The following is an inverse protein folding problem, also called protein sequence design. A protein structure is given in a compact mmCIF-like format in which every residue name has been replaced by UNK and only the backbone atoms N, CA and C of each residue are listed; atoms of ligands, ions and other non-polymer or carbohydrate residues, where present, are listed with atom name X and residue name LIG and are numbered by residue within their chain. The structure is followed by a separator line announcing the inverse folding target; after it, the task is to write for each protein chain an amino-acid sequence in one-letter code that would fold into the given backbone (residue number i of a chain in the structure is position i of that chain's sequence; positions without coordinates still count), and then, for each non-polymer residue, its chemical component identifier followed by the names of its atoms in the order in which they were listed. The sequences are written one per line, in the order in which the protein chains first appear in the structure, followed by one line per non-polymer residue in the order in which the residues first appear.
data_IF_132880846411
#
_entry.id   IF_132880846411
#
_cell.length_a   1.000
_cell.length_b   1.000
_cell.length_c   1.000
_cell.angle_alpha   90.00
_cell.angle_beta   90.00
_cell.angle_gamma   90.00
#
_symmetry.space_group_name_H-M   'P 1'
#
loop_
_entity.id
_entity.type
_entity.pdbx_description
1 polymer ?
#
# COMPACT_ATOMS: atom_id res chain seq x y z
N UNK A 1 -64.91 28.01 28.90
CA UNK A 1 -65.76 26.79 27.68
C UNK A 1 -64.13 25.50 27.23
N UNK A 2 -64.40 24.86 27.72
CA UNK A 2 -65.05 23.41 26.59
C UNK A 2 -63.83 23.77 25.64
N UNK A 3 -63.18 22.35 25.25
CA UNK A 3 -63.71 20.86 25.48
C UNK A 3 -62.03 19.82 24.96
N UNK A 4 -61.50 19.18 26.54
CA UNK A 4 -61.44 17.63 26.14
C UNK A 4 -61.35 17.51 24.62
N UNK A 5 -60.21 16.17 24.28
CA UNK A 5 -60.41 15.59 23.63
C UNK A 5 -59.04 14.67 24.19
N UNK A 6 -59.06 13.53 24.45
CA UNK A 6 -58.18 12.32 24.62
C UNK A 6 -57.91 12.37 23.71
N UNK A 7 -56.38 11.29 23.47
CA UNK A 7 -56.34 10.16 22.95
C UNK A 7 -54.79 9.35 22.97
N UNK A 8 -54.67 8.93 23.48
CA UNK A 8 -53.64 7.28 23.57
C UNK A 8 -52.27 7.57 22.99
N UNK A 9 -51.44 7.24 24.11
CA UNK A 9 -50.36 6.39 24.30
C UNK A 9 -49.75 5.13 23.46
N UNK A 10 -49.27 5.74 22.77
CA UNK A 10 -48.68 4.19 21.98
C UNK A 10 -47.16 4.53 22.08
N UNK A 11 -46.85 3.86 23.13
CA UNK A 11 -45.53 3.35 23.49
C UNK A 11 -45.03 2.45 22.51
N UNK A 12 -44.42 2.94 21.63
CA UNK A 12 -42.96 2.09 20.54
C UNK A 12 -41.81 2.27 21.11
N UNK A 13 -41.45 1.23 22.35
CA UNK A 13 -40.78 0.46 22.39
C UNK A 13 -39.54 -0.04 21.56
N UNK A 14 -38.61 1.31 21.34
CA UNK A 14 -37.80 1.20 20.65
C UNK A 14 -36.97 0.37 21.17
N UNK A 15 -37.06 -1.05 20.69
CA UNK A 15 -35.72 -1.72 21.49
C UNK A 15 -34.36 -2.05 20.04
N UNK A 16 -33.42 -1.52 20.45
CA UNK A 16 -32.43 -1.48 20.43
C UNK A 16 -31.44 -2.60 20.23
N UNK A 17 -31.79 -3.59 19.79
CA UNK A 17 -31.41 -4.78 19.94
C UNK A 17 -30.46 -4.42 18.29
N UNK A 18 -29.05 -4.33 18.87
CA UNK A 18 -27.87 -4.35 17.73
C UNK A 18 -27.76 -5.21 17.22
N UNK A 19 -28.53 -5.44 16.14
CA UNK A 19 -28.39 -6.67 15.00
C UNK A 19 -26.63 -6.87 14.89
N UNK A 20 -26.39 -7.67 15.33
CA UNK A 20 -24.82 -8.25 14.58
C UNK A 20 -24.82 -7.67 13.18
N UNK A 21 -23.84 -6.89 12.87
CA UNK A 21 -23.56 -6.53 11.32
C UNK A 21 -23.07 -7.55 10.91
N UNK A 22 -24.10 -8.01 9.87
CA UNK A 22 -24.10 -9.53 8.93
C UNK A 22 -23.51 -8.67 7.67
N UNK A 23 -21.84 -9.28 7.86
CA UNK A 23 -21.49 -9.29 6.37
C UNK A 23 -22.00 -9.66 5.24
N UNK A 24 -22.28 -8.95 4.24
CA UNK A 24 -22.81 -9.30 3.20
C UNK A 24 -22.28 -10.53 2.63
N UNK A 25 -23.11 -11.52 2.28
CA UNK A 25 -22.93 -12.57 2.06
C UNK A 25 -22.43 -12.48 0.15
N UNK A 26 -21.01 -12.49 -0.16
CA UNK A 26 -20.68 -12.67 -1.60
C UNK A 26 -21.16 -13.84 -1.72
N UNK A 27 -22.10 -13.84 -3.10
CA UNK A 27 -22.30 -15.04 -3.52
C UNK A 27 -21.47 -15.80 -4.47
N UNK A 28 -20.45 -16.58 -3.87
CA UNK A 28 -19.69 -17.44 -4.52
C UNK A 28 -19.69 -18.93 -4.77
N UNK A 29 -19.59 -20.14 -5.29
CA UNK A 29 -19.70 -21.50 -4.98
C UNK A 29 -18.76 -21.49 -3.98
N UNK A 30 -19.46 -22.73 -2.61
CA UNK A 30 -18.74 -22.81 -1.71
C UNK A 30 -17.20 -22.71 -1.42
N UNK A 31 -16.61 -23.90 -2.60
CA UNK A 31 -15.08 -24.11 -2.72
C UNK A 31 -14.56 -23.31 -3.53
N UNK A 32 -15.32 -22.11 -4.42
CA UNK A 32 -14.21 -21.12 -4.62
C UNK A 32 -14.23 -20.13 -4.03
N UNK A 33 -14.78 -19.63 -2.89
CA UNK A 33 -14.84 -18.74 -1.37
C UNK A 33 -13.91 -19.39 -0.61
N UNK A 34 -13.13 -20.78 -0.36
CA UNK A 34 -12.75 -21.50 0.51
C UNK A 34 -11.10 -21.19 -0.35
N UNK A 35 -11.27 -21.60 -1.46
CA UNK A 35 -10.01 -21.04 -2.82
C UNK A 35 -9.62 -19.85 -2.79
N UNK A 36 -10.71 -18.89 -2.72
CA UNK A 36 -10.23 -17.67 -2.74
C UNK A 36 -9.75 -16.94 -1.60
N UNK A 37 -10.50 -17.25 0.27
CA UNK A 37 -9.93 -16.97 1.05
C UNK A 37 -8.57 -17.62 1.27
N UNK A 38 -8.01 -19.15 1.28
CA UNK A 38 -6.65 -19.57 1.24
C UNK A 38 -5.53 -18.58 0.49
N UNK A 39 -6.26 -18.94 -0.70
CA UNK A 39 -5.11 -18.23 -1.82
C UNK A 39 -4.95 -16.68 -1.15
N UNK A 40 -5.91 -15.77 -0.99
CA UNK A 40 -5.58 -14.76 -0.18
C UNK A 40 -4.49 -14.45 1.15
N UNK A 41 -4.98 -15.85 1.79
CA UNK A 41 -3.98 -15.91 3.12
C UNK A 41 -2.69 -16.53 2.82
N UNK A 42 -2.67 -16.97 1.73
CA UNK A 42 -1.57 -17.23 1.69
C UNK A 42 -0.48 -16.32 0.88
N UNK A 43 -1.24 -15.44 0.06
CA UNK A 43 -0.29 -14.18 -0.23
C UNK A 43 0.25 -13.29 1.08
N UNK A 44 -0.79 -12.65 2.01
CA UNK A 44 -0.64 -12.28 3.16
C UNK A 44 0.44 -12.91 3.98
N UNK A 45 0.83 -14.40 3.88
CA UNK A 45 1.90 -15.43 4.72
C UNK A 45 3.09 -15.32 4.09
N UNK A 46 3.09 -14.77 2.86
CA UNK A 46 4.12 -15.13 1.42
C UNK A 46 4.42 -16.79 1.31
N UNK A 47 2.93 -17.49 1.56
CA UNK A 47 3.44 -18.97 1.05
C UNK A 47 2.78 -18.91 -0.37
N UNK A 48 3.25 -18.69 -1.11
CA UNK A 48 3.24 -18.40 -2.83
C UNK A 48 2.85 -19.49 -3.48
N UNK A 49 3.09 -20.96 -2.95
CA UNK A 49 2.69 -22.32 -3.27
C UNK A 49 1.56 -22.27 -2.57
N UNK A 50 0.86 -22.35 -1.44
CA UNK A 50 -0.28 -22.71 -1.07
C UNK A 50 -1.35 -21.64 -2.22
N UNK A 51 -0.67 -20.59 -2.38
CA UNK A 51 -1.90 -19.04 -2.96
C UNK A 51 -1.96 -19.94 -4.19
N UNK A 52 -1.19 -20.40 -5.33
CA UNK A 52 -1.09 -20.71 -6.13
C UNK A 52 -1.61 -21.87 -6.55
N UNK A 53 -1.36 -22.88 -5.07
CA UNK A 53 -2.31 -24.14 -5.48
C UNK A 53 -4.03 -24.26 -5.60
N UNK A 54 -4.40 -23.18 -4.54
CA UNK A 54 -5.84 -22.77 -4.39
C UNK A 54 -6.58 -22.11 -5.62
N UNK A 55 -6.24 -21.49 -6.13
CA UNK A 55 -6.05 -20.57 -7.63
C UNK A 55 -6.00 -21.60 -8.73
N UNK A 56 -4.99 -22.21 -8.93
CA UNK A 56 -5.24 -23.71 -10.05
C UNK A 56 -6.45 -24.80 -9.80
N UNK A 57 -6.72 -24.77 -8.46
CA UNK A 57 -7.97 -25.56 -8.44
C UNK A 57 -9.35 -24.86 -8.24
N UNK A 58 -9.28 -23.27 -8.71
CA UNK A 58 -10.53 -22.60 -9.19
C UNK A 58 -10.52 -22.73 -10.67
N UNK A 59 -9.18 -22.46 -11.00
CA UNK A 59 -9.02 -22.74 -12.53
C UNK A 59 -9.50 -23.97 -13.38
N UNK A 60 -9.09 -25.29 -12.83
CA UNK A 60 -9.68 -26.62 -13.24
C UNK A 60 -10.99 -26.77 -12.89
N UNK A 61 -11.89 -26.44 -11.66
CA UNK A 61 -13.22 -26.44 -12.03
C UNK A 61 -14.30 -25.26 -12.28
N UNK A 62 -13.18 -24.11 -12.62
CA UNK A 62 -14.25 -23.00 -13.55
C UNK A 62 -13.10 -22.24 -14.32
N UNK A 63 -13.01 -22.17 -15.45
CA UNK A 63 -12.52 -22.09 -16.46
C UNK A 63 -12.58 -20.62 -16.09
N UNK A 64 -11.59 -19.36 -16.55
CA UNK A 64 -11.66 -18.22 -16.67
C UNK A 64 -12.45 -17.66 -15.67
N UNK A 65 -12.65 -18.49 -14.18
CA UNK A 65 -13.81 -17.67 -13.46
C UNK A 65 -12.47 -16.45 -12.88
N UNK A 66 -13.08 -15.26 -12.65
CA UNK A 66 -12.89 -13.86 -12.33
C UNK A 66 -11.99 -13.82 -11.12
N UNK A 67 -12.09 -14.68 -10.21
CA UNK A 67 -11.55 -14.80 -9.12
C UNK A 67 -10.05 -15.91 -9.29
N UNK A 68 -9.89 -16.84 -9.85
CA UNK A 68 -8.91 -17.33 -10.73
C UNK A 68 -7.78 -16.62 -11.14
N UNK A 69 -8.20 -15.78 -12.20
CA UNK A 69 -7.72 -14.49 -12.96
C UNK A 69 -7.33 -13.20 -12.22
N UNK A 70 -8.11 -13.05 -11.19
CA UNK A 70 -7.46 -12.17 -10.07
C UNK A 70 -6.19 -12.84 -8.89
N UNK A 71 -6.82 -13.79 -8.44
CA UNK A 71 -5.46 -14.03 -7.94
C UNK A 71 -4.53 -14.42 -8.47
N UNK A 72 -4.06 -14.76 -9.83
CA UNK A 72 -3.38 -15.09 -10.22
C UNK A 72 -2.40 -14.27 -10.49
N UNK A 73 -2.90 -12.49 -10.72
CA UNK A 73 -2.49 -11.20 -10.86
C UNK A 73 -1.74 -10.94 -9.70
N UNK A 74 -2.55 -11.10 -8.16
CA UNK A 74 -2.20 -10.57 -7.50
C UNK A 74 -0.91 -11.37 -6.92
N UNK A 75 -0.66 -12.98 -6.79
CA UNK A 75 0.56 -13.67 -6.53
C UNK A 75 1.52 -13.31 -7.73
N UNK A 76 1.13 -12.97 -8.86
CA UNK A 76 2.33 -12.03 -9.67
C UNK A 76 3.08 -10.92 -9.03
N UNK A 77 2.12 -9.89 -8.57
CA UNK A 77 2.40 -8.85 -8.02
C UNK A 77 3.10 -9.08 -6.95
N UNK A 78 2.65 -9.85 -6.03
CA UNK A 78 3.20 -9.97 -4.35
C UNK A 78 4.28 -10.41 -4.26
N UNK A 79 4.49 -11.68 -5.64
CA UNK A 79 5.87 -11.78 -5.70
C UNK A 79 6.94 -11.07 -5.76
N UNK A 80 6.44 -10.23 -7.17
CA UNK A 80 7.38 -9.18 -7.91
C UNK A 80 7.06 -7.83 -6.64
N UNK A 81 6.72 -7.37 -5.79
CA UNK A 81 7.04 -6.38 -4.72
C UNK A 81 7.84 -7.34 -3.51
N UNK A 82 7.28 -8.34 -3.44
CA UNK A 82 8.52 -9.26 -2.55
C UNK A 82 10.00 -9.55 -2.71
N UNK A 83 10.16 -10.25 -3.21
CA UNK A 83 11.30 -10.50 -3.65
C UNK A 83 11.82 -9.82 -4.34
N UNK A 84 11.80 -8.88 -4.95
CA UNK A 84 12.34 -8.08 -6.32
C UNK A 84 12.18 -6.37 -6.00
N UNK A 85 11.22 -6.03 -4.99
CA UNK A 85 11.31 -4.61 -4.27
C UNK A 85 10.82 -3.85 -5.73
N UNK A 86 9.65 -4.52 -7.10
CA UNK A 86 9.73 -4.11 -7.88
C UNK A 86 10.42 -3.04 -8.64
N UNK A 87 12.13 -3.82 -8.91
CA UNK A 87 13.18 -3.38 -9.17
C UNK A 87 13.69 -4.26 -10.73
N UNK A 88 13.03 -5.52 -10.95
CA UNK A 88 13.32 -6.20 -11.75
C UNK A 88 12.82 -6.46 -13.27
N UNK A 89 13.54 -5.67 -14.12
CA UNK A 89 12.67 -5.62 -15.91
C UNK A 89 12.30 -6.74 -16.24
N UNK A 90 12.60 -8.00 -15.87
CA UNK A 90 12.32 -9.40 -16.54
C UNK A 90 11.48 -9.92 -15.74
N UNK A 91 11.00 -9.56 -14.49
CA UNK A 91 9.89 -10.12 -13.58
C UNK A 91 8.52 -8.51 -13.73
N UNK A 92 9.36 -7.55 -13.92
CA UNK A 92 8.02 -7.25 -14.52
C UNK A 92 7.35 -7.07 -16.06
N UNK A 93 8.39 -7.47 -16.89
CA UNK A 93 7.39 -8.18 -18.32
C UNK A 93 6.37 -9.43 -17.93
N UNK A 94 6.80 -10.00 -16.91
CA UNK A 94 6.42 -11.33 -16.66
C UNK A 94 4.81 -11.00 -15.92
N UNK A 95 5.26 -9.80 -14.67
CA UNK A 95 3.82 -9.35 -14.05
C UNK A 95 2.86 -8.52 -15.53
N UNK A 96 3.65 -7.90 -16.28
CA UNK A 96 2.45 -7.04 -17.02
C UNK A 96 1.52 -8.22 -17.98
N UNK A 97 2.19 -9.05 -18.23
CA UNK A 97 1.56 -10.32 -19.11
C UNK A 97 0.58 -10.98 -18.63
N UNK A 98 1.05 -11.54 -17.34
CA UNK A 98 -0.09 -11.92 -16.42
C UNK A 98 -1.47 -11.64 -16.39
N UNK A 99 -1.08 -10.00 -15.80
CA UNK A 99 -2.22 -8.93 -16.01
C UNK A 99 -2.94 -8.39 -17.29
N UNK A 100 -2.05 -8.78 -18.32
CA UNK A 100 -2.71 -8.69 -19.33
C UNK A 100 -3.54 -10.03 -19.93
N UNK A 101 -3.46 -11.00 -19.63
CA UNK A 101 -4.08 -12.53 -19.85
C UNK A 101 -5.25 -12.68 -18.88
N UNK A 102 -4.96 -12.38 -17.39
CA UNK A 102 -6.39 -12.26 -16.43
C UNK A 102 -7.12 -11.40 -16.56
N UNK A 103 -7.06 -10.08 -17.76
CA UNK A 103 -8.11 -8.82 -17.80
C UNK A 103 -8.98 -9.67 -19.20
N UNK A 104 -8.06 -9.96 -19.85
CA UNK A 104 -8.86 -11.11 -21.12
C UNK A 104 -9.14 -11.97 -20.52
N UNK A 105 -9.11 -12.90 -19.70
CA UNK A 105 -10.06 -13.85 -18.99
C UNK A 105 -11.22 -13.67 -18.54
N UNK A 106 -11.17 -12.48 -17.38
CA UNK A 106 -12.91 -11.81 -16.86
C UNK A 106 -13.12 -11.16 -17.86
N UNK A 107 -12.92 -10.95 -19.29
CA UNK A 107 -13.57 -10.20 -19.98
C UNK A 107 -14.33 -10.84 -20.69
N UNK A 108 -13.74 -12.33 -21.10
CA UNK A 108 -14.52 -13.38 -21.59
C UNK A 108 -15.78 -14.14 -21.03
N UNK A 109 -15.20 -14.03 -19.47
CA UNK A 109 -16.37 -14.46 -18.60
C UNK A 109 -17.71 -13.73 -18.62
N UNK A 110 -17.62 -11.84 -18.65
CA UNK A 110 -18.45 -11.13 -18.70
C UNK A 110 -19.36 -11.33 -19.69
N UNK A 111 -18.92 -11.87 -21.00
CA UNK A 111 -19.49 -11.78 -22.18
C UNK A 111 -20.33 -13.28 -21.92
N UNK A 112 -20.34 -14.25 -21.22
CA UNK A 112 -20.76 -15.13 -20.97
C UNK A 112 -22.00 -14.81 -19.71
N UNK A 113 -21.48 -14.29 -18.28
CA UNK A 113 -22.13 -14.06 -17.31
C UNK A 113 -22.26 -12.27 -17.08
N UNK A 114 -22.85 -11.43 -17.84
CA UNK A 114 -23.16 -9.98 -17.94
C UNK A 114 -23.48 -9.46 -16.58
N UNK A 115 -24.40 -10.51 -16.14
CA UNK A 115 -24.79 -9.58 -14.58
C UNK A 115 -23.85 -10.28 -13.21
N UNK A 116 -22.67 -10.84 -13.70
CA UNK A 116 -22.01 -11.90 -12.46
C UNK A 116 -21.17 -10.02 -11.74
N UNK A 117 -21.57 -9.44 -10.33
CA UNK A 117 -20.54 -8.70 -10.09
C UNK A 117 -19.55 -8.98 -9.59
N UNK A 118 -19.16 -10.14 -9.53
CA UNK A 118 -17.79 -10.69 -8.70
C UNK A 118 -16.72 -10.37 -10.32
N UNK A 119 -17.11 -10.30 -11.29
CA UNK A 119 -16.62 -10.51 -13.20
C UNK A 119 -16.03 -8.88 -13.11
N UNK A 120 -17.09 -7.92 -12.47
CA UNK A 120 -17.00 -6.70 -12.40
C UNK A 120 -15.91 -6.12 -11.13
N UNK A 121 -16.33 -6.43 -10.09
CA UNK A 121 -15.23 -6.19 -8.99
C UNK A 121 -13.90 -6.82 -9.86
N UNK A 122 -13.59 -7.89 -10.14
CA UNK A 122 -12.00 -8.52 -10.46
C UNK A 122 -11.19 -7.71 -11.77
N UNK A 123 -12.22 -7.62 -12.21
CA UNK A 123 -11.68 -6.58 -13.90
C UNK A 123 -11.67 -5.15 -13.11
N UNK A 124 -12.16 -4.59 -12.22
CA UNK A 124 -12.17 -3.07 -12.05
C UNK A 124 -10.99 -3.20 -11.05
N UNK A 125 -10.96 -4.21 -10.56
CA UNK A 125 -9.56 -4.42 -9.58
C UNK A 125 -7.84 -4.25 -10.20
N UNK A 126 -8.15 -4.96 -11.08
CA UNK A 126 -6.99 -5.54 -12.26
C UNK A 126 -6.75 -4.42 -13.12
N UNK A 127 -7.77 -2.97 -13.37
CA UNK A 127 -7.48 -1.85 -13.92
C UNK A 127 -7.04 -1.22 -13.28
N UNK A 128 -7.28 -0.92 -11.37
CA UNK A 128 -6.88 -0.56 -10.69
C UNK A 128 -5.43 -0.88 -10.59
N UNK A 129 -5.04 -1.87 -10.37
CA UNK A 129 -3.54 -2.45 -9.90
C UNK A 129 -2.54 -1.91 -11.45
N UNK A 130 -3.30 -2.10 -12.77
CA UNK A 130 -2.82 -1.49 -14.05
C UNK A 130 -2.56 0.32 -13.97
N UNK A 131 -3.56 0.82 -13.15
CA UNK A 131 -3.38 1.80 -13.10
C UNK A 131 -2.07 2.83 -12.34
N UNK A 132 -2.12 1.84 -11.12
CA UNK A 132 -1.23 2.15 -10.10
C UNK A 132 0.24 1.59 -10.14
N UNK A 133 0.44 0.46 -11.29
CA UNK A 133 1.72 -0.11 -11.77
C UNK A 133 2.19 1.07 -12.87
N UNK A 134 1.12 1.41 -13.66
CA UNK A 134 1.64 2.37 -14.74
C UNK A 134 2.17 3.87 -14.47
N UNK A 135 1.26 4.35 -13.12
CA UNK A 135 1.29 5.30 -12.55
C UNK A 135 2.72 5.43 -11.97
N UNK A 136 3.20 4.68 -11.57
CA UNK A 136 4.84 4.23 -10.99
C UNK A 136 5.77 3.97 -12.12
N UNK A 137 5.42 3.88 -13.13
CA UNK A 137 6.32 3.69 -14.36
C UNK A 137 6.00 4.72 -15.34
N UNK A 138 5.57 6.28 -14.57
CA UNK A 138 5.19 7.41 -15.45
C UNK A 138 4.43 7.59 -16.45
N UNK A 139 3.60 6.48 -16.58
CA UNK A 139 2.82 6.31 -18.05
C UNK A 139 1.40 6.84 -17.68
N UNK A 140 1.58 8.32 -17.32
CA UNK A 140 0.06 8.93 -17.25
C UNK A 140 -0.84 8.65 -17.73
N UNK A 141 -0.71 8.89 -19.08
CA UNK A 141 -1.47 8.21 -20.01
C UNK A 141 -2.82 6.89 -19.93
N UNK A 142 -1.83 6.01 -19.84
CA UNK A 142 -2.14 4.47 -19.71
C UNK A 142 -3.14 4.30 -18.17
N UNK A 143 -2.22 5.08 -17.27
CA UNK A 143 -2.49 5.06 -16.18
C UNK A 143 -4.16 5.85 -15.80
N UNK A 144 -4.62 6.90 -16.06
CA UNK A 144 -5.42 7.39 -16.51
C UNK A 144 -6.73 6.50 -17.20
N UNK A 145 -6.61 6.13 -18.42
CA UNK A 145 -7.49 5.13 -18.49
C UNK A 145 -7.54 3.97 -17.64
N UNK A 146 -6.68 3.03 -17.78
CA UNK A 146 -7.13 1.91 -16.60
C UNK A 146 -7.68 2.38 -15.21
N UNK A 147 -7.13 3.76 -14.88
CA UNK A 147 -8.08 3.95 -13.37
C UNK A 147 -9.66 4.46 -13.82
N UNK A 148 -10.06 5.15 -15.06
CA UNK A 148 -11.39 5.05 -15.39
C UNK A 148 -12.38 3.87 -15.92
N UNK A 149 -11.24 2.82 -16.18
CA UNK A 149 -12.06 1.27 -16.53
C UNK A 149 -12.14 0.87 -15.22
N UNK A 150 -11.25 0.94 -14.27
CA UNK A 150 -11.08 0.80 -12.90
C UNK A 150 -12.48 0.95 -11.92
N UNK A 151 -12.79 2.58 -11.99
CA UNK A 151 -13.92 3.11 -10.93
C UNK A 151 -15.30 2.40 -11.96
N UNK A 152 -15.36 2.46 -13.30
CA UNK A 152 -16.92 2.14 -14.18
C UNK A 152 -16.91 0.92 -13.82
N UNK A 153 -16.09 -0.38 -13.45
CA UNK A 153 -16.46 -1.74 -13.20
C UNK A 153 -16.86 -1.67 -12.14
N UNK A 154 -15.72 -1.05 -11.05
CA UNK A 154 -16.17 -1.02 -9.82
C UNK A 154 -17.71 -0.63 -9.40
N UNK A 155 -18.14 0.44 -9.73
CA UNK A 155 -19.37 1.20 -9.91
C UNK A 155 -20.62 0.11 -10.13
N UNK A 156 -20.03 -0.83 -11.07
CA UNK A 156 -20.96 -1.44 -12.11
C UNK A 156 -21.20 -2.95 -11.15
N UNK A 157 -20.35 -3.38 -10.73
CA UNK A 157 -20.52 -4.04 -9.30
C UNK A 157 -21.05 -3.47 -8.36
N UNK A 158 -20.79 -2.46 -7.55
CA UNK A 158 -22.33 -1.89 -7.06
C UNK A 158 -23.64 -1.94 -7.51
N UNK A 159 -23.62 -1.48 -8.70
CA UNK A 159 -25.14 -1.38 -9.60
C UNK A 159 -25.64 -2.50 -9.26
N UNK A 160 -25.13 -4.19 -9.57
CA UNK A 160 -25.67 -5.32 -9.53
C UNK A 160 -25.63 -5.91 -8.01
N UNK A 161 -24.42 -6.18 -7.57
CA UNK A 161 -24.86 -6.21 -5.74
C UNK A 161 -24.12 -4.60 -4.97
N UNK A 162 -25.00 -3.93 -4.73
CA UNK A 162 -24.98 -2.64 -3.32
C UNK A 162 -24.37 -3.07 -2.49
N UNK A 163 -24.38 -4.32 -1.88
CA UNK A 163 -23.58 -4.93 -0.72
C UNK A 163 -22.09 -5.86 -0.69
N UNK A 164 -21.97 -5.16 -2.23
CA UNK A 164 -20.27 -6.03 -2.84
C UNK A 164 -19.22 -4.62 -2.13
N UNK A 165 -19.28 -4.91 -0.70
CA UNK A 165 -18.09 -3.82 0.10
C UNK A 165 -16.68 -3.91 -0.37
N UNK A 166 -16.44 -5.41 -0.75
CA UNK A 166 -14.78 -5.16 -1.71
C UNK A 166 -14.68 -3.66 -2.63
N UNK A 167 -15.13 -3.53 -3.45
CA UNK A 167 -15.56 -2.55 -4.17
C UNK A 167 -15.11 -1.59 -3.94
N UNK A 168 -15.96 -1.30 -2.55
CA UNK A 168 -15.23 0.53 -1.96
C UNK A 168 -14.03 0.59 -1.48
N UNK A 169 -13.07 -0.39 -1.21
CA UNK A 169 -11.33 -0.13 -1.37
C UNK A 169 -11.01 0.55 -2.65
N UNK A 170 -11.03 -0.29 -4.15
CA UNK A 170 -10.57 0.92 -4.99
C UNK A 170 -10.90 1.72 -5.52
N UNK A 171 -12.50 1.79 -5.48
CA UNK A 171 -13.31 3.59 -5.23
C UNK A 171 -12.76 4.28 -3.98
N UNK A 172 -12.45 3.68 -2.83
CA UNK A 172 -11.74 4.66 -1.82
C UNK A 172 -10.33 5.31 -2.25
N UNK A 173 -9.50 4.24 -2.75
CA UNK A 173 -8.08 4.48 -3.19
C UNK A 173 -8.27 5.37 -4.11
N UNK A 174 -8.99 5.68 -5.63
CA UNK A 174 -9.47 6.29 -6.17
C UNK A 174 -9.83 7.74 -5.63
N UNK A 175 -10.95 7.63 -4.69
CA UNK A 175 -11.23 8.89 -4.36
C UNK A 175 -10.27 9.81 -3.46
N UNK A 176 -9.40 9.38 -2.82
CA UNK A 176 -8.37 9.99 -1.78
C UNK A 176 -7.04 10.37 -2.68
N UNK A 177 -6.55 9.37 -3.71
CA UNK A 177 -5.68 10.01 -4.20
C UNK A 177 -5.94 10.82 -5.61
N UNK A 178 -6.72 10.67 -6.10
CA UNK A 178 -7.11 11.79 -7.21
C UNK A 178 -7.70 12.99 -6.28
N UNK A 179 -8.39 13.05 -5.13
CA UNK A 179 -8.33 14.25 -4.43
C UNK A 179 -6.85 14.97 -3.70
N UNK A 180 -6.59 14.10 -3.93
CA UNK A 180 -4.49 14.89 -3.19
C UNK A 180 -3.75 14.77 -4.00
N UNK A 181 -3.97 15.30 -5.44
CA UNK A 181 -3.07 15.27 -6.41
C UNK A 181 -2.18 16.57 -6.28
N UNK A 182 -0.84 16.74 -6.51
CA UNK A 182 -0.54 18.13 -6.14
C UNK A 182 -0.78 18.77 -7.23
N UNK A 183 -0.78 20.26 -6.92
CA UNK A 183 -1.49 21.16 -7.85
C UNK A 183 -0.94 21.36 -9.01
N UNK A 184 0.39 21.04 -9.41
CA UNK A 184 0.61 21.33 -11.03
C UNK A 184 0.04 20.01 -11.71
N UNK A 185 -0.38 19.10 -11.01
CA UNK A 185 -0.81 17.80 -11.86
C UNK A 185 -2.08 18.00 -11.54
N UNK A 186 -2.61 18.54 -10.39
CA UNK A 186 -4.54 18.89 -10.76
C UNK A 186 -4.61 20.22 -11.64
N UNK A 187 -4.42 20.83 -12.48
CA UNK A 187 -4.16 21.22 -13.83
C UNK A 187 -4.46 20.59 -15.19
N UNK A 188 -3.38 20.05 -14.91
CA UNK A 188 -3.95 18.76 -16.20
C UNK A 188 -5.20 17.75 -15.58
N UNK A 189 -5.02 17.39 -14.84
CA UNK A 189 -6.47 16.59 -14.08
C UNK A 189 -7.67 17.45 -14.18
N UNK A 190 -7.83 18.65 -14.26
CA UNK A 190 -9.00 19.63 -14.76
C UNK A 190 -9.79 19.01 -16.12
N UNK A 191 -8.12 19.07 -16.87
CA UNK A 191 -8.45 18.77 -18.46
C UNK A 191 -8.91 17.68 -18.83
N UNK A 192 -8.80 16.73 -17.79
CA UNK A 192 -9.08 14.57 -18.26
C UNK A 192 -10.31 14.56 -17.43
N UNK A 193 -10.76 15.79 -16.62
CA UNK A 193 -12.14 15.69 -15.61
C UNK A 193 -11.73 14.26 -14.59
N UNK A 194 -10.57 14.81 -13.99
CA UNK A 194 -9.91 14.00 -12.76
C UNK A 194 -10.38 14.24 -11.67
N UNK A 195 -11.69 13.91 -10.51
CA UNK A 195 -12.34 14.29 -9.68
C UNK A 195 -12.20 13.19 -8.63
N UNK A 196 -11.49 13.58 -7.52
CA UNK A 196 -11.67 12.74 -6.33
C UNK A 196 -11.57 13.66 -4.98
N UNK A 197 -12.39 12.82 -3.97
CA UNK A 197 -13.00 13.86 -2.58
C UNK A 197 -12.48 13.26 -1.91
N UNK A 198 -11.17 13.31 -0.88
CA UNK A 198 -10.54 12.45 0.30
C UNK A 198 -11.48 12.27 1.24
N UNK A 199 -12.10 12.47 1.45
CA UNK A 199 -13.23 12.45 2.52
C UNK A 199 -14.08 10.95 2.21
N UNK A 200 -15.08 11.33 1.56
CA UNK A 200 -15.30 10.40 0.63
C UNK A 200 -14.30 9.07 0.38
N UNK A 201 -13.15 9.12 -0.04
CA UNK A 201 -12.21 8.07 0.11
C UNK A 201 -11.97 7.17 0.98
N UNK A 202 -11.56 8.38 2.49
CA UNK A 202 -11.04 7.72 4.03
C UNK A 202 -12.43 6.73 4.11
N UNK A 203 -14.07 7.51 3.95
CA UNK A 203 -14.86 6.83 4.48
C UNK A 203 -15.26 5.58 3.91
N UNK A 204 -15.38 5.64 2.59
CA UNK A 204 -14.73 4.32 1.57
C UNK A 204 -14.32 3.05 2.31
N UNK A 205 -12.65 3.55 2.59
CA UNK A 205 -11.92 2.83 2.56
C UNK A 205 -12.15 1.97 4.09
N UNK A 206 -12.68 2.54 5.28
CA UNK A 206 -13.33 2.58 6.64
C UNK A 206 -14.43 1.73 6.35
N UNK A 207 -15.40 1.69 5.54
CA UNK A 207 -16.26 0.87 5.68
C UNK A 207 -16.23 -0.55 4.46
N UNK A 208 -14.81 -0.63 3.50
CA UNK A 208 -14.53 -1.63 2.91
C UNK A 208 -13.49 -2.33 4.40
N UNK A 209 -12.79 -1.38 5.12
CA UNK A 209 -12.22 -2.30 6.29
C UNK A 209 -13.22 -3.25 7.61
N UNK A 210 -14.68 -2.53 7.57
CA UNK A 210 -15.74 -2.74 8.49
C UNK A 210 -15.68 -4.30 8.00
N UNK A 211 -16.70 -4.15 6.45
CA UNK A 211 -17.64 -4.87 6.22
C UNK A 211 -17.22 -5.69 4.83
N UNK A 212 -15.87 -5.32 4.12
CA UNK A 212 -15.20 -6.17 3.01
C UNK A 212 -14.78 -7.63 3.58
N UNK A 213 -15.27 -8.41 2.59
CA UNK A 213 -14.87 -9.75 3.22
C UNK A 213 -13.23 -10.05 2.76
N UNK A 214 -13.03 -9.55 1.22
CA UNK A 214 -11.61 -10.00 1.29
C UNK A 214 -10.28 -8.97 0.94
N UNK A 215 -11.18 -7.47 1.22
CA UNK A 215 -9.96 -6.30 1.31
C UNK A 215 -9.99 -5.61 2.37
N UNK A 216 -10.18 -6.29 3.68
CA UNK A 216 -10.57 -5.62 4.63
C UNK A 216 -8.84 -4.98 5.31
N UNK A 217 -8.32 -6.28 5.14
CA UNK A 217 -6.75 -6.03 5.88
C UNK A 217 -6.42 -4.92 4.84
N UNK A 218 -6.44 -5.21 3.30
CA UNK A 218 -5.93 -4.32 2.33
C UNK A 218 -6.24 -2.66 2.68
N UNK A 219 -7.33 -2.47 3.13
CA UNK A 219 -7.90 -1.51 3.53
C UNK A 219 -7.36 -0.60 4.57
N UNK A 220 -6.65 -1.49 6.11
CA UNK A 220 -6.07 -0.76 6.87
C UNK A 220 -4.44 -0.57 6.04
N UNK A 221 -4.18 -1.15 5.02
CA UNK A 221 -2.66 -0.95 4.85
C UNK A 221 -2.92 0.60 3.84
N UNK A 222 -3.71 0.77 3.26
CA UNK A 222 -3.72 2.11 2.89
C UNK A 222 -4.33 3.20 3.89
N UNK A 223 -4.97 2.43 4.87
CA UNK A 223 -5.52 3.34 5.63
C UNK A 223 -4.14 3.85 6.63
N UNK A 224 -3.12 3.35 7.08
CA UNK A 224 -2.04 3.22 7.50
C UNK A 224 -1.05 4.91 7.00
N UNK A 225 -1.04 4.58 5.17
CA UNK A 225 -0.53 5.22 4.25
C UNK A 225 -0.85 6.84 4.52
N UNK A 226 -2.25 6.47 4.26
CA UNK A 226 -3.20 8.06 4.72
C UNK A 226 -2.78 8.79 5.99
N UNK A 227 -2.64 7.88 6.86
CA UNK A 227 -2.99 8.18 8.33
C UNK A 227 -0.95 8.54 8.85
N UNK A 228 -0.30 7.97 8.47
CA UNK A 228 1.09 8.13 8.15
C UNK A 228 1.92 9.66 7.93
N UNK A 229 0.47 10.54 6.77
CA UNK A 229 1.27 11.41 5.60
C UNK A 229 1.27 12.60 6.69
N UNK A 230 2.67 12.85 6.93
CA UNK A 230 2.21 14.39 7.66
C UNK A 230 2.24 15.29 6.91
N UNK A 231 1.25 16.28 7.67
CA UNK A 231 0.45 17.40 7.25
C UNK A 231 -0.68 17.16 6.81
N UNK A 232 -1.05 16.03 6.60
CA UNK A 232 -2.55 15.37 6.10
C UNK A 232 -3.54 15.60 6.83
N UNK A 233 -4.75 16.14 6.28
CA UNK A 233 -5.97 16.24 7.12
C UNK A 233 -6.25 14.98 7.99
N UNK A 234 -5.62 13.99 7.89
CA UNK A 234 -5.92 12.16 8.27
C UNK A 234 -4.85 12.09 9.30
N UNK A 235 -3.76 12.84 9.19
CA UNK A 235 -2.65 12.33 9.95
C UNK A 235 -2.90 11.58 11.73
N UNK A 236 -2.86 10.18 12.00
CA UNK A 236 -3.08 9.90 12.95
C UNK A 236 -2.53 8.59 13.21
N UNK A 237 -0.88 8.89 13.50
CA UNK A 237 -0.03 7.80 13.93
C UNK A 237 -0.01 6.72 14.69
N UNK A 238 -0.58 6.73 15.80
CA UNK A 238 -0.78 6.19 16.76
C UNK A 238 -2.30 4.63 16.14
N UNK A 239 -3.07 5.78 15.37
CA UNK A 239 -4.23 4.92 14.90
C UNK A 239 -3.78 3.82 14.05
N UNK A 240 -2.45 4.02 12.66
CA UNK A 240 -1.72 3.43 12.28
C UNK A 240 -0.83 2.52 13.11
N UNK A 241 -0.40 2.54 13.95
CA UNK A 241 0.41 1.72 14.52
C UNK A 241 -0.54 0.22 15.42
N UNK A 242 -1.74 1.01 15.25
CA UNK A 242 -2.75 -0.34 16.08
C UNK A 242 -3.29 -1.01 14.55
N UNK A 243 -3.24 -0.70 13.58
CA UNK A 243 -3.77 -1.52 12.28
C UNK A 243 -2.62 -2.52 11.90
N UNK A 244 -1.36 -1.92 12.11
CA UNK A 244 -0.10 -2.89 11.69
C UNK A 244 0.04 -3.51 13.08
N UNK A 245 -0.04 -3.48 14.29
CA UNK A 245 0.19 -4.45 15.21
C UNK A 245 -0.94 -5.40 14.79
N UNK A 246 -2.26 -5.23 14.56
CA UNK A 246 -3.53 -6.31 14.42
C UNK A 246 -2.95 -7.43 12.85
N UNK A 247 -2.20 -6.48 11.78
CA UNK A 247 -1.98 -7.19 10.20
C UNK A 247 -0.20 -8.11 11.71
N UNK A 248 0.23 -7.70 11.56
CA UNK A 248 1.38 -8.34 12.06
C UNK A 248 0.84 -9.45 13.14
N UNK A 249 0.45 -9.19 14.16
CA UNK A 249 -0.12 -10.45 14.84
C UNK A 249 -1.05 -11.88 13.86
N UNK A 250 -1.68 -11.48 12.70
CA UNK A 250 -2.62 -11.93 11.68
C UNK A 250 -1.46 -12.68 10.66
N UNK A 251 -0.19 -12.10 10.58
CA UNK A 251 0.84 -12.55 9.39
C UNK A 251 2.40 -12.37 9.58
N UNK A 252 2.03 -12.96 10.83
CA UNK A 252 3.84 -12.83 11.69
C UNK A 252 5.07 -13.18 10.94
N UNK A 253 5.02 -13.61 9.83
CA UNK A 253 6.07 -13.79 8.76
C UNK A 253 6.30 -13.21 8.22
N UNK A 254 5.43 -12.15 7.55
CA UNK A 254 5.23 -11.22 6.74
C UNK A 254 6.86 -9.84 7.05
N UNK A 255 7.86 -10.26 6.43
CA UNK A 255 8.57 -8.81 7.34
C UNK A 255 8.04 -7.23 6.42
N UNK A 256 7.34 -7.05 5.25
CA UNK A 256 6.72 -5.92 4.76
C UNK A 256 5.23 -5.34 6.15
N UNK A 257 5.26 -6.23 6.61
CA UNK A 257 4.59 -5.81 7.63
C UNK A 257 5.28 -5.48 9.11
N UNK A 258 6.29 -6.19 9.44
CA UNK A 258 7.64 -6.12 10.38
C UNK A 258 8.00 -4.49 9.87
N UNK A 259 8.13 -4.27 8.58
CA UNK A 259 8.74 -3.04 8.17
C UNK A 259 7.59 -1.64 8.43
N UNK A 260 6.31 -1.70 8.09
CA UNK A 260 5.55 -1.00 8.11
C UNK A 260 5.28 -0.72 9.87
N UNK A 261 5.76 -1.73 10.96
CA UNK A 261 4.97 -1.35 11.92
C UNK A 261 6.39 -0.74 12.25
N UNK A 262 7.36 -0.54 12.23
CA UNK A 262 8.56 0.24 12.22
C UNK A 262 8.47 1.57 11.47
N UNK A 263 7.63 1.88 11.40
CA UNK A 263 7.59 3.42 9.98
C UNK A 263 6.67 3.70 11.20
N UNK A 264 5.93 3.33 11.75
CA UNK A 264 4.22 3.67 12.71
C UNK A 264 5.06 4.06 13.76
N UNK A 265 5.84 3.10 14.39
CA UNK A 265 6.86 3.00 15.48
C UNK A 265 7.49 4.51 15.12
N UNK A 266 8.20 5.01 14.36
CA UNK A 266 9.05 6.34 13.49
C UNK A 266 8.15 7.26 14.18
N UNK A 267 7.08 7.38 13.34
CA UNK A 267 6.02 8.51 13.17
C UNK A 267 5.60 8.43 14.56
N UNK A 268 5.25 7.95 15.53
CA UNK A 268 4.59 7.47 16.93
C UNK A 268 5.80 8.47 17.95
N UNK A 269 7.21 8.41 17.38
CA UNK A 269 8.01 8.78 17.96
C UNK A 269 9.02 8.12 19.06
N UNK A 270 8.74 6.73 19.14
CA UNK A 270 9.53 5.73 19.64
C UNK A 270 10.72 4.79 19.32
N UNK A 271 11.60 6.32 19.16
CA UNK A 271 12.41 5.95 18.29
C UNK A 271 13.56 4.72 19.13
N UNK A 272 13.41 4.68 20.65
CA UNK A 272 14.09 3.31 21.49
C UNK A 272 13.38 1.89 20.75
N UNK A 273 12.10 1.60 20.50
CA UNK A 273 11.66 0.90 19.74
C UNK A 273 12.16 0.15 18.20
N UNK A 274 12.20 1.84 17.56
CA UNK A 274 12.13 1.94 16.22
C UNK A 274 13.67 0.70 15.93
N UNK A 275 14.44 1.39 17.08
CA UNK A 275 16.10 0.84 16.59
C UNK A 275 16.23 -0.88 17.25
N UNK A 276 15.24 -1.06 18.38
CA UNK A 276 15.23 -2.29 18.49
C UNK A 276 14.31 -3.28 17.51
N UNK A 277 13.33 -2.84 17.06
CA UNK A 277 13.02 -3.70 16.08
C UNK A 277 13.50 -3.94 14.45
N UNK A 278 13.91 -2.74 14.13
CA UNK A 278 14.91 -2.59 12.95
C UNK A 278 16.67 -3.85 13.02
N UNK A 279 16.64 -3.51 14.69
CA UNK A 279 17.64 -4.68 14.93
C UNK A 279 17.03 -6.25 14.74
N UNK A 280 16.50 -6.70 15.04
CA UNK A 280 15.75 -7.44 14.96
C UNK A 280 15.05 -7.76 13.69
N UNK A 281 14.84 -7.13 12.93
CA UNK A 281 14.33 -7.38 11.19
C UNK A 281 16.18 -7.65 10.61
N UNK A 282 16.97 -7.02 11.36
CA UNK A 282 18.30 -7.08 10.23
C UNK A 282 19.22 -8.89 10.81
N UNK A 283 19.04 -9.00 12.01
CA UNK A 283 19.25 -10.57 12.34
C UNK A 283 18.32 -11.32 11.78
N UNK A 284 17.30 -10.93 11.37
CA UNK A 284 16.50 -12.19 10.78
C UNK A 284 16.73 -12.43 9.23
N UNK A 285 17.65 -11.33 9.13
CA UNK A 285 17.85 -11.27 7.20
C UNK A 285 19.05 -12.29 7.69
N UNK A 286 18.75 -13.58 5.93
CA UNK A 286 20.05 -14.49 6.75
C UNK A 286 19.50 -16.03 7.64
N UNK A 287 18.80 -15.28 8.91
CA UNK A 287 18.47 -16.41 9.61
C UNK A 287 16.90 -16.92 9.45
N UNK A 288 16.23 -16.31 8.33
CA UNK A 288 14.73 -16.35 8.24
C UNK A 288 14.38 -16.53 6.57
N UNK A 289 13.78 -17.22 5.99
CA UNK A 289 13.85 -17.48 4.62
C UNK A 289 12.84 -16.45 4.29
N UNK A 290 11.81 -15.60 5.18
CA UNK A 290 11.45 -14.78 4.65
C UNK A 290 11.86 -13.32 4.49
N UNK A 291 13.39 -13.31 5.36
CA UNK A 291 13.77 -12.21 5.49
C UNK A 291 14.79 -12.08 4.32
N UNK A 292 14.55 -11.41 3.44
CA UNK A 292 15.66 -11.42 1.90
C UNK A 292 16.67 -10.25 1.94
N UNK A 293 17.80 -10.29 1.24
CA UNK A 293 19.26 -9.67 1.38
C UNK A 293 18.93 -8.21 0.93
N UNK A 294 17.87 -8.15 0.32
CA UNK A 294 17.45 -7.05 -0.49
C UNK A 294 17.01 -5.72 0.39
N UNK A 295 16.21 -6.11 1.80
CA UNK A 295 15.63 -5.81 2.45
C UNK A 295 16.63 -5.10 3.58
N UNK A 296 18.16 -5.22 3.16
CA UNK A 296 19.36 -4.93 4.61
C UNK A 296 19.12 -3.41 4.48
N UNK A 297 18.94 -2.67 3.62
CA UNK A 297 18.83 -1.20 3.43
C UNK A 297 17.58 -0.78 3.99
N UNK A 298 16.43 -1.47 4.17
CA UNK A 298 15.47 -0.84 5.21
C UNK A 298 15.65 -0.34 6.67
N UNK A 299 16.60 -1.96 6.63
CA UNK A 299 16.79 -1.83 8.17
C UNK A 299 17.66 -0.64 8.50
N UNK A 300 18.84 -0.38 7.75
CA UNK A 300 19.97 0.25 8.20
C UNK A 300 19.43 1.62 8.07
N UNK A 301 18.72 1.94 6.91
CA UNK A 301 17.92 2.79 7.09
C UNK A 301 17.16 3.43 7.88
N UNK A 302 16.09 2.70 8.61
CA UNK A 302 15.68 2.69 10.10
C UNK A 302 16.48 2.91 10.88
N UNK A 303 17.72 2.29 11.13
CA UNK A 303 18.45 2.31 12.61
C UNK A 303 18.98 4.13 12.42
N UNK A 304 19.84 3.92 11.46
CA UNK A 304 20.27 5.52 11.20
C UNK A 304 19.34 6.66 11.46
N UNK A 305 17.92 6.45 10.75
CA UNK A 305 17.42 7.66 11.05
C UNK A 305 16.40 7.92 12.28
N UNK A 306 16.85 6.43 12.89
CA UNK A 306 15.99 6.72 13.96
C UNK A 306 17.28 7.51 15.34
N UNK A 307 18.58 7.17 15.14
CA UNK A 307 19.86 7.71 15.28
C UNK A 307 19.55 9.35 15.20
N UNK A 308 19.30 9.32 14.13
CA UNK A 308 19.39 10.86 13.49
C UNK A 308 18.03 11.60 14.25
N UNK A 309 17.05 11.39 14.48
CA UNK A 309 15.92 11.66 15.17
C UNK A 309 15.97 12.11 16.64
N UNK A 310 17.05 10.92 17.21
CA UNK A 310 17.50 11.52 18.69
C UNK A 310 18.56 12.42 19.12
N UNK A 311 19.16 12.75 18.04
CA UNK A 311 20.63 13.84 17.48
C UNK A 311 21.83 13.12 17.49
N UNK A 312 22.07 11.80 17.47
CA UNK A 312 22.85 10.72 17.83
C UNK A 312 23.60 10.84 16.38
N UNK A 313 24.28 11.63 16.16
CA UNK A 313 24.42 11.90 14.39
C UNK A 313 25.54 10.91 14.41
N UNK A 314 26.55 11.07 14.83
CA UNK A 314 27.96 10.13 14.38
C UNK A 314 27.56 8.47 14.35
N UNK A 315 26.69 8.21 15.26
CA UNK A 315 25.58 6.71 15.43
C UNK A 315 25.34 6.29 13.81
N UNK A 316 24.33 7.28 13.96
CA UNK A 316 23.05 7.46 12.05
C UNK A 316 24.44 7.50 11.36
N UNK A 317 25.27 8.09 11.37
CA UNK A 317 26.69 8.03 10.01
C UNK A 317 27.10 6.13 9.85
N UNK A 318 27.24 6.00 10.98
CA UNK A 318 27.84 4.89 11.00
C UNK A 318 27.43 3.95 10.39
N UNK A 319 25.68 3.73 10.60
CA UNK A 319 24.62 3.17 10.30
C UNK A 319 24.39 3.25 8.69
N UNK A 320 24.17 4.39 8.32
CA UNK A 320 23.81 4.33 7.04
C UNK A 320 25.41 4.08 6.26
N UNK A 321 26.83 3.99 6.57
CA UNK A 321 27.88 3.91 6.19
C UNK A 321 27.50 2.20 5.79
N UNK A 322 27.36 1.40 7.02
CA UNK A 322 27.10 0.03 7.03
C UNK A 322 25.94 -0.32 6.02
N UNK A 323 24.74 0.19 6.10
CA UNK A 323 23.89 0.17 4.64
C UNK A 323 24.62 0.14 3.41
N UNK A 324 25.29 1.36 2.86
CA UNK A 324 25.85 1.42 2.29
C UNK A 324 26.88 0.39 1.73
N UNK A 325 27.57 -0.30 2.55
CA UNK A 325 28.66 -1.41 2.33
C UNK A 325 28.04 -2.44 1.86
N UNK A 326 26.64 -2.60 2.92
CA UNK A 326 26.02 -3.77 2.99
C UNK A 326 25.72 -4.38 1.29
N UNK A 327 25.38 -3.36 0.78
CA UNK A 327 24.89 -3.23 -0.51
C UNK A 327 26.26 -3.20 -1.71
N UNK A 328 26.92 -2.79 -1.50
CA UNK A 328 28.63 -2.94 -2.20
C UNK A 328 28.11 -4.17 -3.26
N UNK A 329 27.94 -3.29 -4.42
CA UNK A 329 28.18 -5.39 -5.67
C UNK A 329 26.89 -5.25 -5.73
N UNK A 330 25.27 -4.84 -5.20
CA UNK A 330 24.35 -5.34 -5.24
C UNK A 330 23.56 -4.16 -6.56
N UNK A 331 22.40 -4.79 -6.87
CA UNK A 331 21.80 -3.88 -8.18
C UNK A 331 20.81 -2.77 -6.83
N UNK A 332 21.02 -1.52 -7.17
CA UNK A 332 20.37 -0.67 -6.59
C UNK A 332 19.06 -0.57 -6.32
N UNK A 333 18.23 -0.65 -5.04
CA UNK A 333 17.05 -0.58 -4.26
C UNK A 333 16.75 0.49 -4.49
N UNK A 334 15.24 1.27 -4.12
CA UNK A 334 14.64 2.15 -3.92
C UNK A 334 15.43 2.70 -2.62
N UNK A 335 15.89 1.79 -1.40
CA UNK A 335 16.02 1.88 -0.13
C UNK A 335 17.70 1.97 0.02
N UNK A 336 17.82 1.09 -0.75
CA UNK A 336 19.22 1.67 -1.19
C UNK A 336 19.93 3.20 -1.36
N UNK A 337 19.18 3.43 -2.15
CA UNK A 337 19.48 4.75 -2.66
C UNK A 337 18.96 5.91 -1.71
N UNK A 338 17.62 5.41 -1.05
CA UNK A 338 16.97 6.76 0.26
C UNK A 338 18.38 6.59 1.10
N UNK A 339 18.74 5.30 1.23
CA UNK A 339 19.94 5.05 2.06
C UNK A 339 21.15 6.31 2.09
N UNK A 340 21.52 6.50 1.10
CA UNK A 340 22.51 7.21 0.24
C UNK A 340 21.84 8.77 0.34
N UNK A 341 20.75 8.74 0.67
CA UNK A 341 20.55 10.46 0.44
C UNK A 341 19.99 10.96 2.37
N UNK A 342 19.90 9.50 2.56
CA UNK A 342 19.97 9.86 4.24
C UNK A 342 21.43 10.21 4.56
N UNK A 343 22.23 9.67 4.33
CA UNK A 343 23.89 9.53 4.70
C UNK A 343 24.54 11.25 4.17
N UNK A 344 24.26 11.30 2.84
CA UNK A 344 24.18 13.07 2.85
C UNK A 344 23.63 13.85 3.51
N UNK A 345 22.28 13.83 3.84
CA UNK A 345 22.13 14.33 4.84
C UNK A 345 22.90 14.45 6.45
N UNK A 346 22.63 13.51 6.84
CA UNK A 346 23.62 13.32 8.23
C UNK A 346 25.01 13.66 7.58
N UNK A 347 25.94 13.73 6.48
CA UNK A 347 27.25 14.54 6.80
C UNK A 347 26.72 15.91 6.56
N UNK A 348 26.10 16.72 5.78
CA UNK A 348 25.31 18.13 6.00
C UNK A 348 25.47 18.73 7.57
N UNK A 349 24.43 17.35 7.82
CA UNK A 349 25.08 18.19 9.36
C UNK A 349 25.34 18.00 10.41
N UNK A 350 26.64 17.45 10.07
CA UNK A 350 28.23 17.29 10.66
C UNK A 350 28.88 17.94 10.15
N UNK A 351 28.47 19.10 9.28
CA UNK A 351 29.27 19.72 8.14
C UNK A 351 30.16 19.31 7.09
N UNK A 352 30.06 18.27 6.92
CA UNK A 352 31.30 17.40 5.83
C UNK A 352 30.30 17.93 4.80
N UNK A 353 30.33 18.77 3.74
CA UNK A 353 29.60 19.30 2.69
C UNK A 353 29.64 18.57 1.53
N UNK A 354 31.33 18.38 1.64
CA UNK A 354 31.45 17.59 0.00
C UNK A 354 31.39 16.17 -0.19
N UNK A 355 31.17 15.61 1.52
CA UNK A 355 30.96 13.91 1.07
C UNK A 355 29.09 14.24 0.89
N UNK A 356 28.28 15.18 1.82
CA UNK A 356 26.95 15.41 1.39
C UNK A 356 26.61 15.75 -0.29
N UNK A 357 27.45 16.26 -0.75
CA UNK A 357 27.61 16.45 -2.51
C UNK A 357 27.61 15.33 -3.08
N UNK A 358 28.63 14.41 -2.96
CA UNK A 358 28.98 13.24 -3.53
C UNK A 358 27.85 12.70 -3.33
N UNK A 359 27.35 12.11 -2.39
CA UNK A 359 26.42 11.20 -2.18
C UNK A 359 24.61 11.66 -2.68
N UNK A 360 24.40 13.21 -2.73
CA UNK A 360 22.95 13.83 -3.32
C UNK A 360 23.52 13.36 -5.32
N UNK A 361 25.05 13.48 -5.29
CA UNK A 361 24.99 13.42 -7.19
C UNK A 361 25.07 12.02 -7.32
N UNK A 362 25.35 10.88 -6.62
CA UNK A 362 25.16 9.56 -6.71
C UNK A 362 23.50 9.31 -6.58
N UNK A 363 23.10 9.46 -6.20
CA UNK A 363 21.28 9.84 -6.26
C UNK A 363 20.84 10.07 -7.68
N UNK A 364 21.35 11.04 -7.96
CA UNK A 364 21.04 11.82 -9.28
C UNK A 364 21.16 10.95 -10.43
N UNK A 365 22.64 10.24 -10.60
CA UNK A 365 22.77 8.82 -11.26
C UNK A 365 21.65 8.24 -11.75
N UNK A 366 21.05 7.51 -11.26
CA UNK A 366 19.71 6.87 -11.15
C UNK A 366 18.84 7.80 -11.94
N UNK A 367 18.61 8.63 -12.51
CA UNK A 367 17.69 9.49 -13.48
C UNK A 367 16.23 9.60 -13.01
N UNK A 368 16.17 9.80 -11.20
CA UNK A 368 14.55 9.67 -11.29
C UNK A 368 13.81 8.63 -11.36
N UNK A 369 15.07 7.66 -11.25
CA UNK A 369 14.07 6.00 -11.19
C UNK A 369 13.02 5.45 -10.32
N UNK A 370 13.07 6.38 -8.98
CA UNK A 370 12.81 6.52 -7.64
C UNK A 370 11.95 7.96 -7.32
N UNK A 371 12.05 8.90 -7.89
CA UNK A 371 11.18 10.40 -7.64
C UNK A 371 11.73 10.71 -6.31
N UNK A 372 13.18 10.10 -6.61
CA UNK A 372 14.52 11.64 -6.05
C UNK A 372 14.87 12.99 -5.91
N UNK A 373 15.23 12.66 -7.58
CA UNK A 373 15.57 13.48 -7.66
C UNK A 373 15.60 15.08 -7.53
N UNK A 374 13.75 15.79 -7.50
CA UNK A 374 13.83 17.39 -6.84
C UNK A 374 14.53 17.73 -5.56
N UNK A 375 14.31 16.55 -4.37
CA UNK A 375 14.68 16.57 -3.41
C UNK A 375 16.44 16.64 -3.05
N UNK A 376 16.90 15.48 -4.26
CA UNK A 376 18.46 15.61 -4.24
C UNK A 376 19.32 16.99 -5.08
N UNK A 377 18.17 17.38 -5.50
CA UNK A 377 18.85 19.08 -6.48
C UNK A 377 18.43 20.00 -5.51
N UNK A 378 17.38 19.88 -4.35
CA UNK A 378 17.79 20.99 -3.69
C UNK A 378 18.61 21.03 -2.51
N UNK A 379 18.97 19.75 -2.35
CA UNK A 379 19.96 19.49 -1.10
C UNK A 379 21.24 19.91 -1.76
N UNK A 380 21.20 20.12 -3.36
CA UNK A 380 23.17 20.27 -3.63
C UNK A 380 22.80 21.87 -3.86
N UNK A 381 21.83 22.52 -3.58
CA UNK A 381 21.82 23.88 -3.83
C UNK A 381 21.69 24.32 -1.91
N UNK A 382 21.24 23.64 -1.67
CA UNK A 382 20.96 24.39 0.39
C UNK A 382 21.39 22.85 0.79
N UNK A 383 22.31 23.27 1.76
CA UNK A 383 22.64 22.08 3.00
C UNK A 383 21.32 21.51 3.25
N UNK A 384 21.43 20.40 4.04
CA UNK A 384 20.10 19.56 5.15
C UNK A 384 20.35 20.73 6.57
N UNK A 385 19.40 21.18 6.77
CA UNK A 385 18.92 21.48 8.18
C UNK A 385 17.94 20.82 8.55
N UNK A 386 18.02 20.35 10.24
CA UNK A 386 16.66 20.06 10.93
C UNK A 386 15.76 21.15 10.61
N UNK A 387 14.47 20.44 10.29
CA UNK A 387 13.57 21.31 10.58
C UNK A 387 13.41 21.99 11.83
N UNK A 388 12.35 23.01 11.44
CA UNK A 388 12.38 23.63 12.86
C UNK A 388 10.98 22.50 13.46
N UNK A 389 11.63 22.19 15.14
CA UNK A 389 10.82 21.95 15.90
C UNK A 389 11.85 20.41 16.04
N UNK A 390 13.31 20.25 15.25
CA UNK A 390 14.09 19.16 15.36
C UNK A 390 13.89 17.88 15.10
N UNK A 391 12.69 17.86 13.93
CA UNK A 391 12.39 16.34 13.59
C UNK A 391 13.09 16.12 12.46
N UNK A 392 13.49 14.89 12.56
CA UNK A 392 13.81 14.48 10.82
C UNK A 392 12.75 13.73 10.06
N UNK A 393 12.68 14.20 8.66
CA UNK A 393 11.85 13.44 7.72
C UNK A 393 11.17 12.38 8.31
N UNK A 394 9.88 11.54 7.58
CA UNK A 394 9.97 10.40 7.70
C UNK A 394 10.63 9.62 6.94
N UNK A 395 10.19 8.43 7.55
CA UNK A 395 11.08 7.11 6.56
C UNK A 395 10.38 6.47 5.36
N UNK A 396 10.72 6.22 4.70
CA UNK A 396 9.89 6.27 3.04
C UNK A 396 8.92 5.52 3.15
N UNK A 397 7.47 5.31 2.46
CA UNK A 397 6.52 4.55 2.29
C UNK A 397 6.68 3.29 1.89
N UNK A 398 6.50 2.10 1.66
CA UNK A 398 6.34 0.73 1.15
C UNK A 398 6.60 1.16 -0.53
#
# INVERSE_FOLDING_TARGET
MKRLVCLAAALCLFVSGALPSARAEITLPPDVMEHATEGINGVYSLDFDTAQKNIELVFQDYPDHPFAHFGNAMIAWSRYEYEYELSDDAQRKVFEKILDDSIAGIKRWIKQNPDDPNAYMGIGALYGLRAMFTMRNRSWITAYFSGRKAIKNLEKSLELDPTYYDAYFGLGIYQYYAGTLPSVIKILAKIVAIKGNPDEGVAQLNLAREKAHFTADSSKLILIEVQNTRGGKYYNPAKSLEYIRELRAKYPKNPLMHYVEIICLYETGHYDEVTRQAQVFLELIGNNPFYKDIYISRAYTALGTAQMAQGNLEEARKLFEQGQQALKGQEPSRWGIWNEMRLGQVYDLLGEREKAAAQYKYVLSFRDKWGFDELAKSLLKCPYTLPEGGTVGPLPPL
#
